data_IF_571814351759
#
_entry.id   IF_571814351759
#
_cell.length_a   1.000
_cell.length_b   1.000
_cell.length_c   1.000
_cell.angle_alpha   90.00
_cell.angle_beta   90.00
_cell.angle_gamma   90.00
#
_symmetry.space_group_name_H-M   'P 1'
#
loop_
_entity.id
_entity.type
_entity.pdbx_description
1 polymer ?
#
# COMPACT_ATOMS: atom_id res chain seq x y z
N UNK A 1 -15.21 -10.53 10.90
CA UNK A 1 -14.76 -10.22 9.31
C UNK A 1 -15.73 -11.62 9.02
N UNK A 2 -17.18 -10.91 8.45
CA UNK A 2 -17.69 -12.06 7.64
C UNK A 2 -17.28 -12.56 6.24
N UNK A 3 -18.02 -13.51 5.83
CA UNK A 3 -17.27 -14.31 4.48
C UNK A 3 -17.56 -13.59 3.08
N UNK A 4 -18.61 -12.47 3.47
CA UNK A 4 -18.11 -11.61 2.11
C UNK A 4 -17.26 -10.45 2.17
N UNK A 5 -17.15 -10.13 3.50
CA UNK A 5 -15.30 -9.23 3.89
C UNK A 5 -14.11 -9.88 3.53
N UNK A 6 -14.65 -11.26 3.71
CA UNK A 6 -12.97 -12.21 3.58
C UNK A 6 -12.87 -12.24 1.75
N UNK A 7 -14.24 -12.31 1.58
CA UNK A 7 -13.83 -12.76 0.20
C UNK A 7 -13.19 -11.47 -1.09
N UNK A 8 -13.53 -10.31 -0.40
CA UNK A 8 -13.60 -8.98 -0.86
C UNK A 8 -12.09 -9.05 -0.54
N UNK A 9 -11.51 -8.80 0.35
CA UNK A 9 -10.23 -8.88 0.50
C UNK A 9 -9.48 -9.71 0.27
N UNK A 10 -9.52 -10.98 -0.14
CA UNK A 10 -8.90 -12.13 -0.88
C UNK A 10 -8.98 -11.26 -1.97
N UNK A 11 -9.94 -10.73 -2.88
CA UNK A 11 -9.75 -10.17 -4.17
C UNK A 11 -8.59 -9.35 -4.09
N UNK A 12 -9.01 -7.93 -3.11
CA UNK A 12 -8.00 -6.84 -3.11
C UNK A 12 -6.66 -7.04 -3.19
N UNK A 13 -6.08 -8.11 -2.07
CA UNK A 13 -4.97 -8.74 -1.84
C UNK A 13 -4.64 -9.25 -3.45
N UNK A 14 -5.49 -10.19 -3.96
CA UNK A 14 -5.18 -11.15 -5.15
C UNK A 14 -4.97 -9.67 -6.28
N UNK A 15 -5.55 -9.00 -6.42
CA UNK A 15 -5.60 -7.65 -7.62
C UNK A 15 -4.18 -7.15 -7.52
N UNK A 16 -3.06 -6.97 -6.59
CA UNK A 16 -2.37 -6.49 -6.20
C UNK A 16 -1.31 -7.20 -6.58
N UNK A 17 -1.23 -8.33 -6.61
CA UNK A 17 -0.27 -9.09 -7.44
C UNK A 17 0.55 -8.62 -8.68
N UNK A 18 -0.09 -8.03 -9.69
CA UNK A 18 0.71 -7.14 -10.63
C UNK A 18 0.47 -6.06 -10.72
N UNK A 19 -0.29 -5.30 -9.94
CA UNK A 19 -0.15 -3.60 -10.06
C UNK A 19 0.06 -3.17 -8.55
N UNK A 20 0.40 -1.58 -8.21
CA UNK A 20 0.45 -1.13 -7.33
C UNK A 20 -1.07 -0.68 -6.65
N UNK A 21 -1.30 -1.02 -5.56
CA UNK A 21 -2.41 -0.40 -4.65
C UNK A 21 -1.96 0.43 -3.14
N UNK A 22 -2.77 1.55 -3.30
CA UNK A 22 -2.96 2.14 -2.30
C UNK A 22 -3.96 1.87 -1.01
N UNK A 23 -3.42 1.69 0.25
CA UNK A 23 -4.26 1.36 1.73
C UNK A 23 -4.64 2.36 1.79
N UNK A 24 -6.21 2.20 1.73
CA UNK A 24 -6.76 3.51 2.38
C UNK A 24 -7.12 3.75 3.32
N UNK A 25 -7.31 2.46 4.22
CA UNK A 25 -7.34 2.50 5.92
C UNK A 25 -6.17 3.39 6.00
N UNK A 26 -5.01 3.29 5.59
CA UNK A 26 -3.82 4.22 6.37
C UNK A 26 -3.98 5.73 6.06
N UNK A 27 -4.09 6.14 4.50
CA UNK A 27 -4.60 7.21 4.61
C UNK A 27 -5.67 7.91 5.07
N UNK A 28 -6.98 7.32 5.37
CA UNK A 28 -7.99 7.51 5.98
C UNK A 28 -7.69 7.82 7.70
N UNK A 29 -6.59 7.28 8.42
CA UNK A 29 -6.27 7.22 9.60
C UNK A 29 -5.38 8.42 9.63
N UNK A 30 -4.68 9.55 8.81
CA UNK A 30 -3.89 10.02 8.78
C UNK A 30 -2.90 9.29 9.44
N UNK A 31 -2.24 8.32 9.05
CA UNK A 31 -0.68 7.84 8.89
C UNK A 31 0.07 8.01 7.92
N UNK A 32 -0.24 8.88 6.93
CA UNK A 32 0.63 8.81 5.71
C UNK A 32 0.06 7.98 4.24
N UNK A 33 0.53 7.64 4.09
CA UNK A 33 0.36 6.78 2.90
C UNK A 33 1.49 5.41 2.71
N UNK A 34 0.60 4.30 2.38
CA UNK A 34 1.20 3.05 2.16
C UNK A 34 0.50 2.43 0.99
N UNK A 35 1.49 1.90 0.19
CA UNK A 35 1.51 1.10 -1.24
C UNK A 35 2.29 -0.19 -0.88
N UNK A 36 1.31 -1.15 -1.97
CA UNK A 36 2.00 -2.58 -1.87
C UNK A 36 1.88 -3.12 -3.18
N UNK A 37 2.42 -4.26 -3.51
CA UNK A 37 2.14 -5.02 -5.03
C UNK A 37 3.03 -6.38 -4.48
N UNK A 38 2.64 -7.39 -5.18
CA UNK A 38 2.53 -8.66 -5.02
C UNK A 38 1.74 -9.60 -4.51
N UNK A 39 0.46 -9.43 -3.62
CA UNK A 39 -0.63 -10.04 -3.24
C UNK A 39 0.15 -10.67 -1.91
N UNK A 40 0.26 -11.78 -1.40
CA UNK A 40 0.35 -12.40 0.19
C UNK A 40 1.53 -11.93 -0.20
N UNK A 41 2.64 -11.85 -0.67
CA UNK A 41 4.40 -10.97 -0.24
C UNK A 41 4.65 -10.64 -1.55
N UNK A 42 4.99 -9.36 -1.06
CA UNK A 42 5.39 -8.30 -1.92
C UNK A 42 7.05 -7.24 -1.37
N UNK A 43 6.18 -6.53 -2.05
CA UNK A 43 7.46 -5.09 -2.16
C UNK A 43 6.20 -3.72 -1.57
N UNK A 44 6.45 -3.02 -0.48
CA UNK A 44 6.24 -1.54 -0.22
C UNK A 44 6.81 -0.90 -0.16
N UNK A 45 6.20 0.62 -0.35
CA UNK A 45 6.53 1.83 0.04
C UNK A 45 5.33 2.75 0.37
N UNK A 46 5.77 3.13 2.28
CA UNK A 46 5.04 4.04 3.33
C UNK A 46 5.66 5.30 3.33
N UNK A 47 5.00 5.98 3.39
CA UNK A 47 5.37 7.58 3.60
C UNK A 47 4.73 7.79 4.84
N UNK A 48 5.12 8.67 6.07
CA UNK A 48 4.64 9.04 6.86
C UNK A 48 3.77 10.44 6.53
N UNK A 49 3.24 10.82 7.52
CA UNK A 49 2.64 12.23 7.26
C UNK A 49 3.38 13.51 7.17
N UNK A 50 4.87 13.05 7.95
CA UNK A 50 6.33 13.83 8.36
C UNK A 50 6.99 13.64 7.29
N UNK A 51 6.98 12.56 6.34
CA UNK A 51 8.09 13.05 4.97
C UNK A 51 8.89 11.76 5.17
N UNK A 52 8.92 10.76 6.02
CA UNK A 52 9.65 9.67 6.13
C UNK A 52 8.78 8.46 5.25
N UNK A 53 9.92 8.25 4.22
CA UNK A 53 9.47 7.10 3.34
C UNK A 53 10.34 5.97 3.66
N UNK A 54 9.71 4.65 3.86
CA UNK A 54 10.51 3.55 3.90
C UNK A 54 10.16 2.28 2.68
N UNK A 55 10.93 1.85 2.60
CA UNK A 55 10.84 0.85 1.44
C UNK A 55 11.11 -0.35 1.75
N UNK A 56 10.23 -1.64 1.08
CA UNK A 56 10.68 -2.85 1.96
C UNK A 56 10.29 -4.14 0.86
N UNK A 57 10.05 -5.05 1.70
CA UNK A 57 9.47 -5.93 1.65
C UNK A 57 8.03 -6.70 2.34
N UNK A 58 7.05 -7.57 2.15
CA UNK A 58 6.31 -7.87 3.01
C UNK A 58 5.67 -9.27 2.97
N UNK A 59 5.44 -10.50 3.82
CA UNK A 59 5.13 -11.89 3.60
C UNK A 59 3.93 -11.81 4.33
N UNK A 60 2.85 -12.52 4.14
CA UNK A 60 1.92 -12.57 4.98
C UNK A 60 0.78 -12.09 4.50
N UNK A 61 0.35 -11.14 3.97
CA UNK A 61 -0.87 -10.58 3.71
C UNK A 61 -2.18 -11.03 3.40
N UNK A 62 -2.68 -12.03 4.93
CA UNK A 62 -3.56 -12.74 3.80
C UNK A 62 -4.16 -12.52 5.55
N UNK A 63 -6.23 -12.04 5.67
CA UNK A 63 -6.68 -11.63 4.08
C UNK A 63 -6.39 -10.24 3.45
N UNK A 64 -5.40 -9.57 3.96
CA UNK A 64 -5.18 -8.29 3.87
C UNK A 64 -4.03 -7.51 4.51
N UNK A 65 -3.43 -7.06 3.73
CA UNK A 65 -1.83 -6.29 4.31
C UNK A 65 -1.58 -5.86 5.83
N UNK A 66 -2.96 -5.61 6.61
CA UNK A 66 -2.70 -5.45 7.91
C UNK A 66 -1.97 -6.76 8.37
N UNK A 67 -2.36 -8.01 8.06
CA UNK A 67 -1.76 -8.60 8.89
C UNK A 67 -0.68 -9.03 8.38
N UNK A 68 0.04 -8.26 7.21
CA UNK A 68 1.45 -8.60 6.90
C UNK A 68 2.61 -7.76 7.88
N UNK A 69 3.51 -9.17 7.57
CA UNK A 69 4.94 -8.78 8.46
C UNK A 69 5.85 -7.96 7.27
N UNK A 70 5.83 -6.57 8.13
CA UNK A 70 6.83 -5.91 6.97
C UNK A 70 8.40 -5.79 7.35
N UNK A 71 9.11 -5.86 6.22
CA UNK A 71 11.14 -5.98 6.45
C UNK A 71 11.21 -4.55 6.03
N UNK A 72 11.86 -3.56 6.42
CA UNK A 72 12.49 -2.80 6.00
C UNK A 72 13.54 -2.42 5.25
N UNK A 73 14.10 -2.47 4.16
CA UNK A 73 14.99 -2.17 3.83
C UNK A 73 15.74 -0.86 3.37
N UNK A 74 15.60 -0.10 2.87
CA UNK A 74 15.87 1.17 2.96
C UNK A 74 14.65 2.36 3.68
N UNK A 75 15.35 3.29 4.06
CA UNK A 75 14.38 4.18 4.70
C UNK A 75 14.83 5.78 4.68
N UNK A 76 14.18 6.50 3.97
CA UNK A 76 15.06 8.33 3.82
C UNK A 76 13.56 9.04 4.51
N UNK A 77 14.55 9.93 4.68
CA UNK A 77 13.62 11.38 5.59
C UNK A 77 12.77 12.49 4.50
N UNK A 78 12.23 13.04 4.12
CA UNK A 78 12.06 14.01 3.41
C UNK A 78 11.48 15.07 4.35
N UNK A 79 11.52 16.54 3.50
CA UNK A 79 10.89 17.63 4.15
C UNK A 79 9.53 17.61 4.63
N UNK A 80 8.53 16.33 3.72
CA UNK A 80 6.90 16.72 3.99
C UNK A 80 7.06 15.56 2.81
N UNK A 81 5.68 15.39 3.36
CA UNK A 81 5.19 14.15 2.60
C UNK A 81 4.49 14.08 1.16
N UNK A 82 4.81 15.40 0.58
CA UNK A 82 4.78 15.68 -1.02
C UNK A 82 6.60 15.59 -1.28
N UNK A 83 6.97 15.99 -0.93
CA UNK A 83 8.84 15.59 -1.48
C UNK A 83 9.02 14.05 -1.36
N UNK A 84 8.36 12.90 -0.09
CA UNK A 84 8.19 11.94 -0.38
C UNK A 84 7.36 11.09 -0.82
N UNK A 85 6.54 11.71 -1.31
CA UNK A 85 5.31 11.10 -2.59
C UNK A 85 6.21 11.21 -4.24
N UNK A 86 6.76 12.12 -4.61
CA UNK A 86 7.86 12.54 -5.40
C UNK A 86 8.77 11.93 -5.76
N UNK A 87 9.37 11.48 -4.64
CA UNK A 87 10.48 9.97 -4.76
C UNK A 87 10.26 8.98 -4.66
N UNK A 88 8.87 8.64 -4.27
CA UNK A 88 8.10 6.96 -4.19
C UNK A 88 7.81 7.06 -5.93
N UNK A 89 6.97 8.09 -6.62
CA UNK A 89 7.04 7.82 -8.08
C UNK A 89 8.70 7.99 -8.88
N UNK A 90 9.27 8.45 -8.42
CA UNK A 90 9.97 8.30 -9.31
C UNK A 90 11.09 6.61 -8.81
N UNK A 91 10.62 5.91 -7.34
CA UNK A 91 10.97 4.45 -6.81
C UNK A 91 10.01 4.03 -7.87
N UNK A 92 9.01 4.03 -8.12
CA UNK A 92 7.59 3.17 -8.81
C UNK A 92 7.72 3.49 -10.03
N UNK A 93 8.15 4.15 -11.19
CA UNK A 93 8.19 4.91 -12.07
C UNK A 93 7.22 4.61 -12.66
N UNK A 94 6.62 4.84 -13.99
CA UNK A 94 5.58 4.86 -14.82
C UNK A 94 4.73 3.72 -14.42
N UNK A 95 4.75 2.57 -13.75
CA UNK A 95 3.74 1.70 -13.68
C UNK A 95 3.44 1.87 -12.29
N UNK A 96 4.31 2.36 -11.59
CA UNK A 96 3.56 2.72 -10.34
C UNK A 96 2.33 3.81 -10.49
N UNK A 97 2.83 5.22 -11.17
CA UNK A 97 2.17 6.14 -11.41
C UNK A 97 0.90 5.76 -12.19
N UNK A 98 1.10 4.58 -13.29
CA UNK A 98 0.00 4.62 -13.95
C UNK A 98 -1.12 3.64 -13.01
N UNK A 99 -0.91 2.79 -12.55
CA UNK A 99 -1.28 1.48 -11.19
C UNK A 99 -2.28 2.33 -10.18
N UNK A 100 -1.77 3.80 -10.28
CA UNK A 100 -2.32 4.61 -8.86
C UNK A 100 -4.10 5.22 -9.63
N UNK A 101 -3.62 5.44 -10.70
CA UNK A 101 -3.97 6.87 -11.84
C UNK A 101 -5.51 5.72 -12.35
N UNK A 102 -5.09 4.67 -12.52
CA UNK A 102 -6.12 3.58 -13.12
C UNK A 102 -7.48 3.52 -12.21
N UNK A 103 -8.38 4.13 -12.18
CA UNK A 103 -9.67 3.96 -11.65
C UNK A 103 -10.38 1.94 -11.78
N UNK A 104 -9.55 1.18 -11.81
CA UNK A 104 -10.25 -0.36 -12.06
C UNK A 104 -9.95 -0.95 -10.68
N UNK A 105 -9.70 -0.03 -9.67
CA UNK A 105 -9.60 -0.85 -8.32
C UNK A 105 -10.44 -1.54 -7.64
N UNK A 106 -10.73 -2.63 -7.20
CA UNK A 106 -11.41 -3.38 -6.46
C UNK A 106 -11.52 -2.72 -5.21
N UNK A 107 -12.74 -2.13 -4.87
CA UNK A 107 -13.10 -0.90 -3.36
C UNK A 107 -12.31 -2.28 -2.22
N UNK A 108 -11.83 -1.51 -1.50
CA UNK A 108 -11.37 -1.65 -0.79
C UNK A 108 -12.70 -2.03 1.13
N UNK A 109 -12.92 -2.49 1.56
CA UNK A 109 -13.91 -2.54 2.06
C UNK A 109 -13.91 -1.76 3.89
N UNK A 110 -14.56 -0.76 3.92
CA UNK A 110 -13.71 0.48 4.98
C UNK A 110 -14.21 -0.02 6.39
N UNK A 111 -13.19 -0.50 6.97
CA UNK A 111 -13.29 -1.54 8.48
C UNK A 111 -14.09 -0.40 9.15
N UNK A 112 -14.94 0.46 9.83
CA UNK A 112 -14.96 1.04 11.20
C UNK A 112 -14.85 0.26 11.77
N UNK A 113 -13.08 0.40 12.79
CA UNK A 113 -13.21 0.00 14.18
C UNK A 113 -13.57 1.43 14.97
#
# INVERSE_FOLDING_TARGET
MDKTEFERWQAVTGSSRHRWVEDTVTRLNGRGALYYTGGESGAFMRITAEGNLTVGTYEGAFPHIGEACFINKAEHKFKDFNEGFQYACQLGGIKFLSDLCSDDGIEQPVICM
#
